data_IF_872140699667
#
_entry.id   IF_872140699667
#
_cell.length_a   1.000
_cell.length_b   1.000
_cell.length_c   1.000
_cell.angle_alpha   90.00
_cell.angle_beta   90.00
_cell.angle_gamma   90.00
#
_symmetry.space_group_name_H-M   'P 1'
#
loop_
_entity.id
_entity.type
_entity.pdbx_description
1 polymer ?
#
# COMPACT_ATOMS: atom_id res chain seq x y z
N UNK A 1 -42.33 9.91 32.54
CA UNK A 1 -42.93 11.54 32.19
C UNK A 1 -41.56 12.23 32.27
N UNK A 2 -41.29 12.54 31.12
CA UNK A 2 -41.26 13.64 30.61
C UNK A 2 -40.76 14.79 31.46
N UNK A 3 -39.68 15.46 31.21
CA UNK A 3 -39.46 16.85 30.93
C UNK A 3 -38.04 16.84 29.91
N UNK A 4 -38.25 17.08 28.98
CA UNK A 4 -36.85 18.17 28.18
C UNK A 4 -36.35 19.30 29.36
N UNK A 5 -35.05 19.66 29.13
CA UNK A 5 -33.94 20.74 29.15
C UNK A 5 -33.25 20.62 28.06
N UNK A 6 -33.22 22.15 27.63
CA UNK A 6 -32.08 22.80 26.15
C UNK A 6 -31.40 23.85 27.25
N UNK A 7 -30.13 23.16 27.11
CA UNK A 7 -29.66 24.33 27.67
C UNK A 7 -28.31 24.66 26.40
N UNK A 8 -28.30 25.82 25.22
CA UNK A 8 -27.61 26.18 24.88
C UNK A 8 -26.39 26.90 25.61
N UNK A 9 -25.26 27.06 25.12
CA UNK A 9 -23.53 27.60 25.73
C UNK A 9 -22.83 26.39 26.04
N UNK A 10 -21.46 27.08 25.09
CA UNK A 10 -20.74 28.12 25.39
C UNK A 10 -19.65 28.13 24.67
N UNK A 11 -19.28 28.96 23.55
CA UNK A 11 -17.87 29.09 22.73
C UNK A 11 -17.68 30.93 23.12
N UNK A 12 -17.35 31.27 24.62
CA UNK A 12 -17.36 32.54 24.19
C UNK A 12 -15.97 33.00 23.96
N UNK A 13 -15.80 33.70 22.70
CA UNK A 13 -14.07 33.99 22.27
C UNK A 13 -13.43 35.17 22.89
N UNK A 14 -12.62 35.23 23.95
CA UNK A 14 -11.86 35.48 24.84
C UNK A 14 -10.59 36.59 23.50
N UNK A 15 -11.20 37.97 23.90
CA UNK A 15 -10.03 38.84 23.13
C UNK A 15 -9.16 39.28 23.93
N UNK A 16 -8.05 38.65 23.57
CA UNK A 16 -6.30 39.46 24.09
C UNK A 16 -6.60 41.12 23.50
N UNK A 17 -6.35 41.44 24.37
CA UNK A 17 -5.83 42.89 24.42
C UNK A 17 -4.42 43.02 24.27
N UNK A 18 -3.74 43.56 22.97
CA UNK A 18 -2.09 44.01 23.14
C UNK A 18 -2.29 45.80 23.44
N UNK A 19 -1.85 46.13 24.05
CA UNK A 19 -1.21 47.37 24.36
C UNK A 19 0.17 47.75 24.38
N UNK A 20 0.63 48.17 23.59
CA UNK A 20 1.94 48.46 23.53
C UNK A 20 2.28 49.92 22.89
N UNK A 21 2.92 50.71 23.86
CA UNK A 21 3.13 52.05 23.89
C UNK A 21 4.28 52.74 23.17
N UNK A 22 4.40 53.89 22.27
CA UNK A 22 5.23 54.60 21.79
C UNK A 22 6.61 54.30 20.97
N UNK A 23 6.22 54.91 19.93
CA UNK A 23 7.35 55.00 18.74
C UNK A 23 7.04 55.68 17.89
N UNK A 24 7.72 56.79 17.78
CA UNK A 24 7.81 57.85 16.10
C UNK A 24 8.32 57.17 15.17
N UNK A 25 7.22 57.09 14.34
CA UNK A 25 7.86 56.76 12.47
C UNK A 25 8.10 58.16 12.04
N UNK A 26 8.83 58.13 11.10
CA UNK A 26 9.45 58.94 10.23
C UNK A 26 9.30 58.17 8.97
N UNK A 27 8.59 59.00 7.90
CA UNK A 27 8.11 58.04 6.82
C UNK A 27 9.02 58.48 6.40
N UNK A 28 9.67 57.12 5.37
CA UNK A 28 10.47 57.00 4.32
C UNK A 28 9.50 56.18 3.39
N UNK A 29 8.76 57.27 2.46
CA UNK A 29 8.36 56.58 0.66
C UNK A 29 9.53 55.52 0.49
N UNK A 30 9.06 54.34 0.58
CA UNK A 30 9.06 53.30 -0.45
C UNK A 30 8.68 53.08 -1.90
N UNK A 31 9.14 53.79 -2.70
CA UNK A 31 8.80 54.19 -4.34
C UNK A 31 8.00 52.21 -4.48
N UNK A 32 6.62 51.75 -4.64
CA UNK A 32 6.25 51.10 -5.43
C UNK A 32 6.22 50.60 -6.66
N UNK A 33 7.99 50.31 -6.91
CA UNK A 33 8.47 49.97 -8.36
C UNK A 33 7.64 48.50 -8.96
N UNK A 34 6.50 48.43 -9.51
CA UNK A 34 6.14 47.82 -10.55
C UNK A 34 5.64 46.50 -9.97
N UNK A 35 4.40 46.28 -9.51
CA UNK A 35 3.97 44.82 -8.75
C UNK A 35 4.05 43.58 -10.22
N UNK A 36 4.45 43.98 -11.14
CA UNK A 36 4.40 42.76 -12.67
C UNK A 36 5.54 42.17 -12.63
N UNK A 37 6.01 41.89 -11.13
CA UNK A 37 6.73 40.60 -10.65
C UNK A 37 5.51 39.39 -10.41
N UNK A 38 5.34 38.60 -11.71
CA UNK A 38 4.76 37.70 -11.97
C UNK A 38 4.81 36.84 -10.63
N UNK A 39 4.13 36.34 -10.08
CA UNK A 39 4.28 35.24 -9.03
C UNK A 39 4.88 34.07 -9.66
N UNK A 40 6.48 34.01 -9.19
CA UNK A 40 7.08 32.31 -10.02
C UNK A 40 6.42 30.89 -8.93
N UNK A 41 5.19 30.95 -9.82
CA UNK A 41 4.44 29.19 -9.42
C UNK A 41 6.07 28.69 -9.16
N UNK A 42 6.32 28.07 -7.71
CA UNK A 42 7.59 26.99 -7.49
C UNK A 42 7.10 25.75 -8.41
N UNK A 43 8.07 25.36 -9.38
CA UNK A 43 7.52 24.49 -10.33
C UNK A 43 7.56 23.05 -9.83
N UNK A 44 8.12 22.99 -8.79
CA UNK A 44 8.24 21.79 -8.10
C UNK A 44 7.74 21.50 -6.51
N UNK A 45 7.17 21.75 -6.20
CA UNK A 45 6.68 21.15 -5.14
C UNK A 45 5.76 20.23 -4.66
N UNK A 46 6.20 19.31 -5.91
CA UNK A 46 6.05 17.78 -5.70
C UNK A 46 7.02 17.09 -5.31
N UNK A 47 8.39 17.39 -5.98
CA UNK A 47 9.54 17.20 -5.79
C UNK A 47 9.85 17.49 -4.39
N UNK A 48 9.98 18.07 -3.60
CA UNK A 48 10.20 19.12 -2.33
C UNK A 48 9.34 17.89 -1.40
N UNK A 49 8.06 17.14 -1.76
CA UNK A 49 7.56 16.01 -0.67
C UNK A 49 7.56 14.55 -0.76
N UNK A 50 8.46 14.35 -1.37
CA UNK A 50 9.15 13.45 -1.80
C UNK A 50 10.12 12.80 -0.53
N UNK A 51 9.97 11.30 -0.63
CA UNK A 51 11.25 10.97 0.24
C UNK A 51 12.22 10.89 -0.27
N UNK A 52 13.53 10.50 -0.01
CA UNK A 52 15.06 11.01 -0.29
C UNK A 52 14.68 9.52 -1.13
N UNK A 53 13.88 8.43 -0.42
CA UNK A 53 14.42 6.87 -1.38
C UNK A 53 13.24 7.02 -2.35
N UNK A 54 11.73 7.91 -2.78
CA UNK A 54 11.24 7.94 -3.89
C UNK A 54 11.75 8.47 -4.90
N UNK A 55 12.77 9.29 -4.49
CA UNK A 55 13.42 10.25 -5.12
C UNK A 55 14.27 9.83 -5.81
N UNK A 56 15.48 8.78 -5.00
CA UNK A 56 16.12 8.13 -5.68
C UNK A 56 15.62 7.08 -6.59
N UNK A 57 14.58 6.25 -6.57
CA UNK A 57 13.87 5.48 -7.70
C UNK A 57 13.05 6.23 -8.54
N UNK A 58 12.66 6.98 -8.47
CA UNK A 58 11.94 7.95 -9.91
C UNK A 58 13.31 8.53 -10.58
N UNK A 59 14.47 8.79 -9.89
CA UNK A 59 15.54 9.28 -11.09
C UNK A 59 16.09 7.45 -11.32
N UNK A 60 16.40 6.34 -10.92
CA UNK A 60 16.58 5.23 -10.93
C UNK A 60 16.10 5.19 -12.51
N UNK A 61 14.85 5.03 -12.44
CA UNK A 61 13.20 4.89 -13.69
C UNK A 61 13.95 5.32 -14.51
N UNK A 62 13.95 6.84 -14.65
CA UNK A 62 14.23 7.76 -15.79
C UNK A 62 14.98 6.98 -16.82
N UNK A 63 15.89 5.91 -17.09
CA UNK A 63 15.95 5.81 -18.64
C UNK A 63 14.99 4.72 -18.98
N UNK A 64 14.48 3.78 -18.38
CA UNK A 64 13.22 3.08 -18.66
C UNK A 64 11.71 3.31 -18.79
N UNK A 65 11.21 2.16 -20.03
CA UNK A 65 10.11 2.55 -19.55
C UNK A 65 8.86 2.37 -18.81
N UNK A 66 8.30 3.26 -18.03
CA UNK A 66 7.02 3.13 -17.28
C UNK A 66 6.12 2.78 -17.02
N UNK A 67 5.28 1.78 -17.18
CA UNK A 67 3.96 1.31 -16.95
C UNK A 67 3.16 1.54 -16.14
N UNK A 68 1.72 2.28 -15.78
CA UNK A 68 1.27 2.38 -14.80
C UNK A 68 0.08 1.31 -14.43
N UNK A 69 -0.09 0.70 -15.49
CA UNK A 69 -0.92 -0.76 -15.65
C UNK A 69 -0.33 -1.63 -14.92
N UNK A 70 -1.39 -2.89 -13.84
CA UNK A 70 -0.89 -3.89 -13.16
C UNK A 70 -0.36 -4.66 -14.36
N UNK A 71 0.41 -5.72 -13.81
CA UNK A 71 0.96 -6.22 -14.74
C UNK A 71 0.56 -7.95 -14.54
N UNK A 72 -0.72 -8.22 -15.65
CA UNK A 72 -0.86 -9.54 -16.32
C UNK A 72 -0.28 -10.07 -16.62
N UNK A 73 0.43 -11.26 -16.38
CA UNK A 73 1.32 -12.39 -16.78
C UNK A 73 0.14 -13.71 -17.69
N UNK A 74 -0.68 -13.59 -17.26
CA UNK A 74 -1.96 -15.03 -17.00
C UNK A 74 -2.19 -15.35 -18.85
N UNK A 75 -1.98 -14.12 -19.21
CA UNK A 75 -2.10 -14.64 -21.05
C UNK A 75 -0.31 -15.98 -21.51
N UNK A 76 0.25 -15.38 -20.60
CA UNK A 76 1.44 -16.08 -21.49
C UNK A 76 1.88 -17.00 -20.55
N UNK A 77 1.12 -17.55 -19.38
CA UNK A 77 1.44 -18.46 -18.67
C UNK A 77 1.69 -20.15 -18.88
N UNK A 78 0.62 -19.98 -20.28
CA UNK A 78 0.30 -21.28 -20.70
C UNK A 78 -1.00 -22.63 -19.77
N UNK A 79 -1.18 -22.01 -18.63
CA UNK A 79 -2.04 -22.44 -17.76
C UNK A 79 -3.38 -22.20 -18.39
N UNK A 80 -3.88 -23.25 -18.23
CA UNK A 80 -5.05 -23.25 -18.94
C UNK A 80 -6.78 -22.23 -18.06
N UNK A 81 -7.55 -21.55 -19.01
CA UNK A 81 -8.51 -20.71 -18.01
C UNK A 81 -9.06 -21.10 -16.82
N UNK A 82 -9.60 -22.64 -17.11
CA UNK A 82 -10.21 -23.17 -15.99
C UNK A 82 -9.58 -23.09 -14.81
N UNK A 83 -8.06 -22.93 -15.03
CA UNK A 83 -7.10 -23.51 -13.70
C UNK A 83 -6.76 -22.12 -13.20
N UNK A 84 -6.98 -21.04 -13.82
CA UNK A 84 -6.73 -19.90 -12.87
C UNK A 84 -8.28 -19.36 -12.31
N UNK A 85 -9.15 -19.56 -12.82
CA UNK A 85 -10.71 -18.60 -12.69
C UNK A 85 -11.40 -19.34 -11.55
N UNK A 86 -11.65 -20.53 -11.53
CA UNK A 86 -11.90 -21.95 -10.74
C UNK A 86 -10.84 -22.12 -9.12
N UNK A 87 -10.03 -21.95 -8.99
CA UNK A 87 -8.79 -22.57 -8.06
C UNK A 87 -8.59 -20.95 -7.33
N UNK A 88 -8.44 -21.30 -6.05
CA UNK A 88 -8.05 -20.35 -5.01
C UNK A 88 -6.45 -20.74 -4.27
N UNK A 89 -5.77 -19.52 -3.83
CA UNK A 89 -4.51 -19.80 -3.18
C UNK A 89 -4.83 -19.60 -2.06
N UNK A 90 -3.93 -20.62 -1.14
CA UNK A 90 -4.04 -19.94 0.70
C UNK A 90 -2.17 -19.58 0.71
N UNK A 91 -2.43 -18.36 1.12
CA UNK A 91 -1.10 -17.86 1.55
C UNK A 91 -1.14 -18.45 2.91
N UNK A 92 0.27 -19.32 3.39
CA UNK A 92 0.13 -19.01 4.49
C UNK A 92 1.78 -19.07 5.02
N UNK A 93 1.63 -18.94 6.25
CA UNK A 93 2.83 -19.62 7.01
C UNK A 93 2.95 -21.17 7.50
N UNK A 94 3.70 -21.66 7.26
CA UNK A 94 3.63 -23.30 7.68
C UNK A 94 3.69 -23.25 9.26
N UNK A 95 2.87 -24.14 9.77
CA UNK A 95 3.31 -24.29 10.86
C UNK A 95 4.11 -25.52 11.92
N UNK A 96 4.33 -25.18 13.07
CA UNK A 96 5.51 -25.83 13.31
C UNK A 96 4.64 -27.75 13.54
N UNK A 97 5.47 -28.44 13.38
CA UNK A 97 5.14 -30.56 13.27
C UNK A 97 5.50 -30.06 14.95
N UNK A 98 4.60 -30.80 15.44
CA UNK A 98 4.47 -30.93 17.20
C UNK A 98 5.25 -32.15 17.15
N UNK A 99 5.95 -32.93 16.68
CA UNK A 99 6.19 -33.78 17.60
C UNK A 99 7.96 -33.53 17.49
N UNK A 100 8.47 -32.36 16.40
CA UNK A 100 9.52 -32.35 16.10
C UNK A 100 9.83 -30.69 16.96
N UNK A 101 11.24 -30.32 17.40
CA UNK A 101 11.20 -29.16 18.01
C UNK A 101 12.09 -28.20 17.22
N UNK A 102 12.46 -28.83 15.93
CA UNK A 102 13.07 -28.09 15.12
C UNK A 102 12.00 -26.81 14.60
N UNK A 103 12.58 -25.38 14.38
CA UNK A 103 11.88 -24.66 13.81
C UNK A 103 11.94 -23.76 12.39
N UNK A 104 13.44 -24.55 11.33
CA UNK A 104 14.08 -24.08 10.29
C UNK A 104 12.80 -23.90 8.99
N UNK A 105 11.59 -24.55 9.57
CA UNK A 105 10.69 -24.81 8.04
C UNK A 105 9.98 -23.32 8.75
N UNK A 106 9.63 -22.83 9.17
CA UNK A 106 8.61 -22.06 9.72
C UNK A 106 8.61 -20.56 8.89
N UNK A 107 10.58 -20.34 8.11
CA UNK A 107 10.63 -18.60 8.21
C UNK A 107 10.48 -18.27 6.51
N UNK A 108 9.75 -19.41 5.51
CA UNK A 108 9.52 -19.12 4.85
C UNK A 108 7.79 -19.04 4.33
N UNK A 109 7.48 -18.32 3.51
CA UNK A 109 5.79 -18.40 3.12
C UNK A 109 5.24 -19.46 2.47
N UNK A 110 4.23 -20.33 2.16
CA UNK A 110 3.81 -21.25 1.70
C UNK A 110 2.90 -20.70 0.33
N UNK A 111 2.61 -21.28 -0.27
CA UNK A 111 1.52 -20.80 -1.08
C UNK A 111 1.01 -22.08 -1.86
N UNK A 112 -0.09 -22.73 -1.24
CA UNK A 112 -1.15 -23.83 -1.78
C UNK A 112 -2.27 -23.75 -2.11
N UNK A 113 -2.69 -24.26 -3.04
CA UNK A 113 -3.95 -24.29 -3.99
C UNK A 113 -4.48 -25.26 -3.06
N UNK A 114 -5.84 -25.15 -3.12
CA UNK A 114 -7.10 -25.86 -2.75
C UNK A 114 -6.52 -27.28 -3.47
N UNK A 115 -6.75 -28.48 -2.61
CA UNK A 115 -6.81 -30.09 -2.87
C UNK A 115 -8.51 -30.65 -3.63
N UNK A 116 -8.08 -30.96 -4.90
CA UNK A 116 -9.03 -31.58 -5.73
C UNK A 116 -9.32 -33.11 -5.14
N UNK A 117 -10.37 -33.66 -5.57
CA UNK A 117 -10.93 -35.21 -5.28
C UNK A 117 -8.83 -35.98 -5.73
N UNK A 118 -9.16 -36.77 -5.04
CA UNK A 118 -8.44 -38.48 -5.43
C UNK A 118 -8.52 -39.47 -5.60
N UNK A 119 -8.93 -40.53 -6.32
CA UNK A 119 -9.25 -41.68 -6.50
C UNK A 119 -8.35 -42.53 -6.06
N UNK A 120 -8.77 -44.06 -5.61
CA UNK A 120 -8.11 -45.01 -6.16
C UNK A 120 -8.12 -45.65 -7.37
N UNK A 121 -6.69 -45.85 -7.94
CA UNK A 121 -6.66 -46.62 -8.73
C UNK A 121 -7.31 -48.72 -8.89
N UNK A 122 -7.73 -48.51 -9.95
CA UNK A 122 -8.54 -50.17 -9.80
C UNK A 122 -7.33 -51.42 -9.53
N UNK A 123 -6.27 -51.19 -9.84
CA UNK A 123 -5.13 -52.24 -10.40
C UNK A 123 -4.80 -51.80 -8.95
N UNK A 124 -3.83 -50.77 -7.97
CA UNK A 124 -2.95 -51.58 -7.40
C UNK A 124 -3.30 -50.36 -5.92
N UNK A 125 -4.61 -49.42 -5.90
CA UNK A 125 -5.18 -49.16 -4.97
C UNK A 125 -4.35 -47.66 -4.76
N UNK A 126 -3.23 -46.84 -5.59
CA UNK A 126 -2.98 -45.74 -5.66
C UNK A 126 -3.64 -44.58 -5.92
N UNK A 127 -3.30 -43.87 -4.97
CA UNK A 127 -4.33 -42.03 -4.71
C UNK A 127 -3.67 -41.36 -6.21
N UNK A 128 -4.62 -41.37 -6.86
CA UNK A 128 -4.49 -40.70 -8.30
C UNK A 128 -5.11 -39.59 -8.27
N UNK A 129 -4.54 -38.70 -9.64
CA UNK A 129 -5.33 -37.22 -9.25
C UNK A 129 -5.52 -36.54 -10.60
N UNK A 130 -6.19 -35.77 -11.17
CA UNK A 130 -6.43 -34.83 -12.05
C UNK A 130 -5.63 -33.85 -12.43
N UNK A 131 -5.38 -33.28 -10.98
CA UNK A 131 -4.59 -32.26 -10.34
C UNK A 131 -3.51 -31.99 -10.69
N UNK A 132 -2.94 -30.73 -11.75
CA UNK A 132 -1.27 -30.95 -11.80
C UNK A 132 -1.19 -29.86 -11.38
N UNK A 133 -1.85 -28.65 -10.63
CA UNK A 133 -1.07 -28.00 -9.48
C UNK A 133 -1.01 -28.32 -8.42
N UNK A 134 -1.60 -29.64 -7.72
CA UNK A 134 -1.61 -30.20 -6.14
C UNK A 134 -0.45 -30.47 -5.39
N UNK A 135 0.69 -30.49 -6.41
CA UNK A 135 2.00 -30.98 -5.59
C UNK A 135 2.89 -29.52 -5.39
N UNK A 136 2.83 -28.72 -5.92
CA UNK A 136 3.41 -27.09 -6.12
C UNK A 136 3.74 -26.86 -4.63
N UNK A 137 5.10 -26.91 -4.59
CA UNK A 137 5.98 -26.65 -3.06
C UNK A 137 5.84 -25.22 -2.56
N UNK A 138 6.41 -25.15 -1.09
CA UNK A 138 6.94 -23.91 -0.78
C UNK A 138 8.09 -22.98 -1.77
N UNK A 139 8.26 -21.20 -1.29
CA UNK A 139 8.85 -20.73 -2.17
C UNK A 139 10.76 -21.44 -1.85
N UNK A 140 11.40 -22.19 -2.60
CA UNK A 140 12.81 -22.26 -2.33
C UNK A 140 13.83 -21.29 -3.17
N UNK A 141 14.06 -20.29 -2.11
CA UNK A 141 14.87 -19.17 -2.40
C UNK A 141 15.74 -18.76 -1.09
#
# INVERSE_FOLDING_TARGET
MSAKADYAGLWTLAQAKVDSSRGISSSSVRCIEDLTIKQVEPSDTKSALLSVTEAQHSKALAGHITIDTPADITSISGVPLEHIVTRKVLIKKPTKNAMQSGTNNLHKWSLVFDTRERWENPLMGWASSADPLANLGPFDY
#
